data_IF_408732995245
#
_entry.id   IF_408732995245
#
_cell.length_a   1.000
_cell.length_b   1.000
_cell.length_c   1.000
_cell.angle_alpha   90.00
_cell.angle_beta   90.00
_cell.angle_gamma   90.00
#
_symmetry.space_group_name_H-M   'P 1'
#
loop_
_entity.id
_entity.type
_entity.pdbx_description
1 polymer ?
#
# COMPACT_ATOMS: atom_id res chain seq x y z
N UNK A 1 -16.40 -25.54 0.26
CA UNK A 1 -16.49 -24.66 1.74
C UNK A 1 -15.65 -23.55 1.01
N UNK A 2 -16.06 -22.49 0.22
CA UNK A 2 -15.25 -21.40 -0.03
C UNK A 2 -15.77 -20.01 1.06
N UNK A 3 -14.78 -19.74 1.96
CA UNK A 3 -14.77 -18.94 2.82
C UNK A 3 -14.70 -17.27 1.94
N UNK A 4 -15.62 -16.28 1.98
CA UNK A 4 -16.05 -14.63 1.55
C UNK A 4 -14.72 -14.03 1.89
N UNK A 5 -13.78 -14.02 0.81
CA UNK A 5 -13.19 -12.99 0.83
C UNK A 5 -13.35 -11.64 1.27
N UNK A 6 -13.30 -11.15 2.29
CA UNK A 6 -13.63 -10.03 3.42
C UNK A 6 -13.82 -8.73 2.31
N UNK A 7 -14.81 -8.34 2.32
CA UNK A 7 -15.23 -6.99 1.72
C UNK A 7 -14.02 -6.08 2.55
N UNK A 8 -12.84 -6.28 2.32
CA UNK A 8 -12.11 -5.13 2.91
C UNK A 8 -12.23 -3.43 2.08
N UNK A 9 -12.34 -2.81 3.20
CA UNK A 9 -13.30 -1.37 2.46
C UNK A 9 -11.60 -0.61 2.21
N UNK A 10 -11.33 -0.05 1.08
CA UNK A 10 -9.70 -0.13 0.62
C UNK A 10 -9.55 1.19 1.63
N UNK A 11 -10.34 2.23 1.82
CA UNK A 11 -10.47 3.67 2.69
C UNK A 11 -9.68 3.21 4.30
N UNK A 12 -10.32 2.05 4.56
CA UNK A 12 -10.27 1.00 5.98
C UNK A 12 -8.86 0.75 6.17
N UNK A 13 -8.91 -0.33 4.94
CA UNK A 13 -7.24 -0.20 4.81
C UNK A 13 -6.16 0.65 4.65
N UNK A 14 -6.83 1.46 4.02
CA UNK A 14 -5.38 2.41 3.92
C UNK A 14 -4.93 3.15 5.63
N UNK A 15 -6.41 3.40 6.22
CA UNK A 15 -6.38 4.01 7.31
C UNK A 15 -5.87 3.14 8.32
N UNK A 16 -5.57 1.92 8.68
CA UNK A 16 -5.12 1.23 8.80
C UNK A 16 -3.68 0.96 8.83
N UNK A 17 -3.09 1.04 7.58
CA UNK A 17 -1.96 1.14 7.02
C UNK A 17 -1.12 2.74 7.30
N UNK A 18 -2.03 3.85 7.12
CA UNK A 18 -1.75 5.14 7.64
C UNK A 18 -1.98 5.28 8.91
N UNK A 19 -1.84 5.13 9.78
CA UNK A 19 -2.95 4.75 11.22
C UNK A 19 -2.35 6.89 11.38
N UNK A 20 -3.94 7.36 11.05
CA UNK A 20 -4.92 9.07 11.78
C UNK A 20 -4.40 10.17 11.90
N UNK A 21 -2.73 10.33 11.94
CA UNK A 21 -1.73 11.61 11.78
C UNK A 21 -0.69 11.83 10.82
N UNK A 22 -0.31 10.77 10.27
CA UNK A 22 0.95 10.71 9.40
C UNK A 22 0.54 10.27 8.36
N UNK A 23 0.54 11.25 7.19
CA UNK A 23 0.44 11.38 5.57
C UNK A 23 -0.07 10.15 5.10
N UNK A 24 -1.55 10.07 5.57
CA UNK A 24 -1.87 9.73 4.04
C UNK A 24 -1.25 9.46 2.45
N UNK A 25 -1.43 8.57 2.01
CA UNK A 25 -0.49 9.21 0.18
C UNK A 25 -0.96 9.84 -0.26
N UNK A 26 -0.54 10.92 -0.61
CA UNK A 26 -0.61 11.62 -2.23
C UNK A 26 -1.66 11.04 -2.55
N UNK A 27 -2.65 11.52 -4.04
CA UNK A 27 -3.37 11.11 -4.56
C UNK A 27 -2.87 10.15 -5.93
N UNK A 28 -1.58 10.11 -5.87
CA UNK A 28 -1.17 9.24 -6.85
C UNK A 28 -0.57 8.20 -6.42
N UNK A 29 -0.19 8.55 -5.30
CA UNK A 29 0.58 7.06 -4.09
C UNK A 29 -0.96 5.96 -3.89
N UNK A 30 -2.11 6.62 -3.53
CA UNK A 30 -3.37 6.12 -3.19
C UNK A 30 -3.30 5.53 -4.32
N UNK A 31 -3.22 6.37 -6.06
CA UNK A 31 -3.68 4.99 -7.38
C UNK A 31 -2.76 3.84 -7.04
N UNK A 32 -1.91 4.06 -6.94
CA UNK A 32 -0.50 3.45 -7.26
C UNK A 32 -0.82 1.90 -6.18
N UNK A 33 -0.72 2.39 -5.17
CA UNK A 33 -1.30 1.73 -3.93
C UNK A 33 -2.65 0.48 -4.54
N UNK A 34 -3.51 0.91 -4.89
CA UNK A 34 -4.49 0.72 -5.22
C UNK A 34 -4.82 -0.06 -6.35
N UNK A 35 -3.64 -0.07 -7.25
CA UNK A 35 -3.16 -0.80 -8.53
C UNK A 35 -2.53 -1.99 -8.30
N UNK A 36 -1.79 -1.87 -7.36
CA UNK A 36 -1.06 -2.90 -6.46
C UNK A 36 -2.11 -3.99 -6.24
N UNK A 37 -3.45 -3.42 -5.13
CA UNK A 37 -4.00 -4.42 -4.61
C UNK A 37 -5.00 -4.99 -5.90
N UNK A 38 -4.94 -4.59 -6.80
CA UNK A 38 -6.14 -4.57 -8.19
C UNK A 38 -5.39 -6.10 -8.70
N UNK A 39 -3.94 -6.38 -8.99
CA UNK A 39 -3.10 -6.66 -9.59
C UNK A 39 -2.89 -8.32 -8.63
N UNK A 40 -2.59 -7.39 -7.41
CA UNK A 40 -2.26 -8.42 -6.16
C UNK A 40 -2.89 -8.76 -5.07
N UNK A 41 -4.46 -8.86 -4.44
CA UNK A 41 -4.95 -8.59 -3.62
C UNK A 41 -4.68 -9.71 -2.67
N UNK A 42 -3.90 -10.71 -2.89
CA UNK A 42 -3.44 -11.74 -1.94
C UNK A 42 -1.93 -10.85 -0.89
N UNK A 43 -1.37 -10.08 -1.79
CA UNK A 43 -0.13 -10.05 -1.45
C UNK A 43 -0.48 -8.51 -0.62
N UNK A 44 -1.85 -7.75 -1.33
CA UNK A 44 -2.05 -6.49 -0.05
C UNK A 44 -2.92 -6.63 0.87
N UNK A 45 -2.79 -8.49 1.05
CA UNK A 45 -3.61 -8.43 2.16
C UNK A 45 -2.35 -8.64 3.53
N UNK A 46 -1.83 -8.81 3.09
CA UNK A 46 -0.50 -9.05 3.83
C UNK A 46 0.52 -7.75 4.23
N UNK A 47 0.53 -6.82 3.23
CA UNK A 47 0.90 -5.59 3.18
C UNK A 47 0.78 -5.04 5.39
N UNK A 48 1.57 -4.79 5.79
CA UNK A 48 1.58 -3.92 6.63
C UNK A 48 2.29 -2.67 6.80
N UNK A 49 2.23 -1.96 7.71
CA UNK A 49 2.48 -0.51 7.86
C UNK A 49 4.35 -0.46 8.03
N UNK A 50 4.80 -1.67 8.69
CA UNK A 50 6.16 -1.59 8.30
C UNK A 50 6.86 -1.86 7.22
N UNK A 51 6.04 -2.35 6.17
CA UNK A 51 6.62 -2.37 4.62
C UNK A 51 6.63 -1.10 3.78
N UNK A 52 5.94 -0.19 4.27
CA UNK A 52 5.84 1.08 3.87
C UNK A 52 6.78 2.34 4.88
N UNK A 53 7.51 1.65 5.79
CA UNK A 53 8.78 2.15 6.68
C UNK A 53 9.70 1.85 5.23
N UNK A 54 9.84 0.61 5.03
CA UNK A 54 11.22 0.06 4.80
C UNK A 54 10.34 -0.77 3.14
N UNK A 55 10.16 0.33 2.41
CA UNK A 55 9.78 0.19 0.82
C UNK A 55 10.61 -1.09 0.29
N UNK A 56 11.98 -0.54 0.12
CA UNK A 56 13.16 -1.05 -0.71
C UNK A 56 13.60 -2.48 0.16
N UNK A 57 13.16 -2.79 1.19
CA UNK A 57 13.06 -4.49 1.99
C UNK A 57 12.28 -4.96 2.61
N UNK A 58 10.88 -4.64 1.69
CA UNK A 58 9.78 -5.08 1.83
C UNK A 58 9.38 -6.81 1.11
N UNK A 59 9.38 -7.60 1.82
CA UNK A 59 8.44 -8.58 0.83
C UNK A 59 8.18 -8.85 -0.10
N UNK A 60 7.71 -7.15 -0.87
CA UNK A 60 6.94 -7.06 -2.30
C UNK A 60 8.10 -6.21 -2.83
N UNK A 61 9.45 -6.36 -2.78
CA UNK A 61 10.59 -5.79 -3.57
C UNK A 61 10.25 -6.88 -5.01
N UNK A 62 10.61 -5.98 -6.09
CA UNK A 62 10.30 -6.68 -7.28
C UNK A 62 9.44 -6.93 -7.77
N UNK A 63 8.02 -6.44 -7.30
CA UNK A 63 6.80 -6.47 -8.00
C UNK A 63 6.69 -4.96 -8.28
N UNK A 64 6.50 -5.13 -9.40
CA UNK A 64 6.47 -4.02 -10.44
C UNK A 64 5.15 -2.88 -9.85
N UNK A 65 3.93 -3.37 -9.51
CA UNK A 65 3.33 -1.66 -9.49
C UNK A 65 3.37 -1.89 -7.55
N UNK A 66 4.54 -2.70 -6.74
CA UNK A 66 5.11 -2.03 -5.38
C UNK A 66 5.90 -0.99 -5.98
N UNK A 67 6.88 -1.62 -6.71
CA UNK A 67 8.25 -0.74 -6.99
C UNK A 67 7.61 0.44 -7.61
N UNK A 68 6.66 0.61 -8.36
CA UNK A 68 6.17 1.93 -8.90
C UNK A 68 5.69 2.82 -7.75
N UNK A 69 4.63 2.31 -6.48
CA UNK A 69 4.29 3.11 -5.30
C UNK A 69 5.70 3.22 -4.35
N UNK A 70 6.70 2.06 -4.38
CA UNK A 70 7.74 2.64 -3.29
C UNK A 70 8.82 3.69 -3.70
N UNK A 71 8.76 3.49 -4.90
CA UNK A 71 9.22 4.57 -5.62
C UNK A 71 8.44 6.18 -5.65
N UNK A 72 7.33 5.96 -5.74
CA UNK A 72 6.90 7.51 -5.85
C UNK A 72 6.72 7.89 -4.57
N UNK A 73 6.21 6.98 -3.76
CA UNK A 73 6.37 7.41 -2.04
C UNK A 73 7.31 7.72 -1.36
N UNK A 74 8.65 7.15 -1.84
CA UNK A 74 10.23 7.59 -1.41
C UNK A 74 10.25 8.90 -1.64
N UNK A 75 9.81 9.38 -2.99
CA UNK A 75 10.45 10.49 -3.95
C UNK A 75 9.33 11.65 -3.35
N UNK A 76 8.17 11.31 -2.77
CA UNK A 76 7.48 12.61 -2.92
C UNK A 76 7.01 13.24 -1.72
N UNK A 77 7.62 14.24 -1.69
CA UNK A 77 7.49 15.53 -0.30
C UNK A 77 6.21 15.19 0.67
N UNK A 78 5.12 15.49 -0.17
CA UNK A 78 3.89 15.12 0.49
C UNK A 78 3.17 13.55 1.03
N UNK A 79 3.70 12.20 0.26
CA UNK A 79 4.05 11.02 0.66
C UNK A 79 4.72 10.73 1.87
N UNK A 80 5.68 11.34 2.19
CA UNK A 80 6.85 11.15 3.44
C UNK A 80 7.51 12.67 3.69
N UNK A 81 6.10 12.65 4.05
CA UNK A 81 5.54 14.44 5.14
C UNK A 81 6.01 14.18 6.71
#
# INVERSE_FOLDING_TARGET
MAKPVSNVDPEKLLGDLFQVDEGLPCPEGTHLLLAFRKARPLDFAFLKATDLINLQNSSFAGIEEWEAFSRHYGSCELCNA
#
